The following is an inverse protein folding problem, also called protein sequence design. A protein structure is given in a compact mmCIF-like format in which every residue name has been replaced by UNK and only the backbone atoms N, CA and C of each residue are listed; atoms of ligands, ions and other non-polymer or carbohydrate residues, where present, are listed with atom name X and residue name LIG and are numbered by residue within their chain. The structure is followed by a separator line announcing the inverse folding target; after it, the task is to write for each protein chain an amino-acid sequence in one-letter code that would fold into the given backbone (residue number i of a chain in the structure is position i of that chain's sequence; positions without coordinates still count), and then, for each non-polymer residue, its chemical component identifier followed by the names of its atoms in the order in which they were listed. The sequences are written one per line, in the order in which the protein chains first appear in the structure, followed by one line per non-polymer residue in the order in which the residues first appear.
data_IF_316020061248
#
_entry.id   IF_316020061248
#
_cell.length_a   1.000
_cell.length_b   1.000
_cell.length_c   1.000
_cell.angle_alpha   90.00
_cell.angle_beta   90.00
_cell.angle_gamma   90.00
#
_symmetry.space_group_name_H-M   'P 1'
#
loop_
_entity.id
_entity.type
_entity.pdbx_description
1 polymer ?
#
# COMPACT_ATOMS: atom_id res chain seq x y z
N UNK A 1 6.44 -33.10 -18.05
CA UNK A 1 6.99 -32.31 -19.25
C UNK A 1 6.21 -30.99 -18.39
N UNK A 2 6.67 -30.21 -17.88
CA UNK A 2 6.43 -28.85 -17.11
C UNK A 2 6.66 -28.13 -18.64
N UNK A 3 5.61 -27.34 -18.65
CA UNK A 3 5.80 -25.74 -19.88
C UNK A 3 7.18 -25.33 -19.62
N UNK A 4 7.82 -24.67 -20.17
CA UNK A 4 8.70 -23.94 -19.94
C UNK A 4 8.12 -22.25 -19.70
N UNK A 5 8.85 -21.76 -18.95
CA UNK A 5 8.56 -20.06 -18.89
C UNK A 5 9.04 -19.66 -20.17
N UNK A 6 8.09 -19.57 -20.84
CA UNK A 6 8.41 -18.61 -21.94
C UNK A 6 9.09 -17.13 -21.44
N UNK A 7 10.50 -16.82 -21.83
CA UNK A 7 10.94 -15.68 -21.62
C UNK A 7 10.43 -14.74 -22.16
N UNK A 8 10.40 -13.57 -20.82
CA UNK A 8 9.21 -12.51 -21.67
C UNK A 8 9.52 -11.98 -23.04
N UNK A 9 8.65 -12.14 -24.06
CA UNK A 9 9.14 -11.63 -24.97
C UNK A 9 9.21 -10.32 -25.22
N UNK A 10 10.34 -9.22 -25.22
CA UNK A 10 10.55 -7.82 -25.49
C UNK A 10 9.23 -6.99 -25.96
N UNK A 11 8.32 -6.94 -24.63
CA UNK A 11 6.85 -6.14 -25.35
C UNK A 11 7.23 -4.66 -25.93
N UNK A 12 7.42 -4.52 -27.05
CA UNK A 12 7.39 -3.46 -27.86
C UNK A 12 6.73 -1.84 -27.54
N UNK A 13 7.60 -1.08 -26.38
CA UNK A 13 7.19 -0.02 -26.14
C UNK A 13 6.95 0.96 -27.07
N UNK A 14 5.82 1.38 -26.66
CA UNK A 14 4.92 2.75 -27.71
C UNK A 14 5.59 4.04 -27.13
N UNK A 15 6.23 4.75 -27.88
CA UNK A 15 6.98 5.58 -27.41
C UNK A 15 6.28 6.94 -26.23
N UNK A 16 4.62 7.44 -26.41
CA UNK A 16 4.02 8.06 -26.48
C UNK A 16 3.06 8.14 -25.90
N UNK A 17 3.15 5.93 -25.36
CA UNK A 17 1.78 5.55 -24.65
C UNK A 17 2.21 4.55 -23.62
N UNK A 18 2.89 6.24 -22.66
CA UNK A 18 3.56 5.08 -21.50
C UNK A 18 2.51 4.49 -20.35
N UNK A 19 1.81 5.58 -20.53
CA UNK A 19 0.12 5.32 -19.43
C UNK A 19 -0.20 4.01 -19.49
N UNK A 20 -0.60 3.65 -20.72
CA UNK A 20 -1.27 2.38 -21.36
C UNK A 20 -0.05 1.28 -20.95
N UNK A 21 0.59 1.23 -20.93
CA UNK A 21 1.82 0.00 -21.15
C UNK A 21 2.13 0.17 -19.33
N UNK A 22 1.98 1.03 -18.71
CA UNK A 22 2.14 0.98 -17.31
C UNK A 22 0.91 0.29 -16.54
N UNK A 23 -0.60 0.87 -17.06
CA UNK A 23 -1.63 0.12 -16.54
C UNK A 23 -1.62 -1.27 -16.87
N UNK A 24 -0.95 -1.58 -18.01
CA UNK A 24 -1.41 -3.29 -18.60
C UNK A 24 0.09 -3.75 -17.76
N UNK A 25 0.54 -3.16 -17.44
CA UNK A 25 2.32 -4.05 -17.15
C UNK A 25 1.73 -4.27 -15.52
N UNK A 26 0.59 -3.35 -14.96
CA UNK A 26 0.70 -3.65 -13.45
C UNK A 26 -0.65 -4.30 -13.35
N UNK A 27 -1.54 -4.19 -14.35
CA UNK A 27 -3.04 -5.25 -14.42
C UNK A 27 -2.24 -6.86 -14.20
N UNK A 28 -0.83 -6.82 -14.86
CA UNK A 28 -0.17 -8.43 -14.98
C UNK A 28 0.45 -8.51 -14.25
N UNK A 29 0.51 -7.77 -13.65
CA UNK A 29 1.46 -8.20 -12.43
C UNK A 29 3.47 -7.96 -12.67
N UNK A 30 3.46 -7.67 -13.47
CA UNK A 30 4.66 -7.10 -14.45
C UNK A 30 5.39 -6.36 -13.64
N UNK A 31 5.83 -6.79 -12.57
CA UNK A 31 7.32 -5.70 -11.78
C UNK A 31 8.52 -5.30 -12.61
N UNK A 32 9.04 -6.32 -13.46
CA UNK A 32 10.00 -5.93 -14.58
C UNK A 32 9.43 -4.98 -16.05
N UNK A 33 8.28 -5.02 -15.99
CA UNK A 33 8.18 -4.04 -17.26
C UNK A 33 7.76 -2.89 -16.60
N UNK A 34 7.33 -2.78 -15.29
CA UNK A 34 7.01 -1.61 -14.69
C UNK A 34 8.33 -0.69 -14.65
N UNK A 35 9.08 -1.68 -14.01
CA UNK A 35 10.69 -0.73 -13.99
C UNK A 35 11.37 -0.40 -14.88
N UNK A 36 10.90 -1.07 -16.11
CA UNK A 36 11.23 -1.07 -17.65
C UNK A 36 11.24 0.65 -18.35
N UNK A 37 9.43 0.40 -18.11
CA UNK A 37 8.97 1.65 -18.65
C UNK A 37 9.72 3.20 -17.60
N UNK A 38 10.07 3.33 -16.41
CA UNK A 38 9.80 3.91 -15.73
C UNK A 38 11.73 4.63 -15.66
N UNK A 39 12.17 3.63 -15.86
CA UNK A 39 13.84 3.91 -16.00
C UNK A 39 14.82 3.85 -17.14
N UNK A 40 14.37 3.04 -17.90
CA UNK A 40 15.01 2.73 -18.97
C UNK A 40 14.59 4.24 -20.01
N UNK A 41 15.58 4.95 -20.06
CA UNK A 41 16.12 6.27 -21.16
C UNK A 41 15.95 5.91 -22.41
N UNK A 42 14.97 6.82 -23.20
CA UNK A 42 15.25 6.80 -24.01
C UNK A 42 14.08 5.90 -25.13
N UNK A 43 13.62 5.11 -24.73
CA UNK A 43 12.47 3.71 -25.21
C UNK A 43 11.30 5.09 -25.27
N UNK A 44 10.98 5.77 -23.77
CA UNK A 44 9.49 6.07 -23.78
C UNK A 44 9.60 7.73 -23.22
N UNK A 45 9.16 8.25 -23.93
CA UNK A 45 9.33 9.77 -23.41
C UNK A 45 8.09 10.02 -22.45
N UNK A 46 8.63 10.11 -20.78
CA UNK A 46 7.83 10.78 -19.94
C UNK A 46 7.76 12.06 -19.64
N UNK A 47 6.08 12.32 -19.18
CA UNK A 47 6.17 13.75 -18.70
C UNK A 47 7.41 13.87 -17.42
N UNK A 48 7.14 15.12 -17.02
CA UNK A 48 7.95 15.54 -15.42
C UNK A 48 6.46 14.74 -14.42
N UNK A 49 6.94 13.88 -13.13
CA UNK A 49 5.82 13.60 -12.45
C UNK A 49 5.53 12.54 -13.10
N UNK A 50 5.32 11.85 -14.15
CA UNK A 50 4.48 10.56 -14.98
C UNK A 50 4.11 9.59 -13.61
N UNK A 51 5.70 8.91 -12.79
CA UNK A 51 5.62 8.26 -12.03
C UNK A 51 4.27 8.23 -10.84
N UNK A 52 4.14 9.46 -10.64
CA UNK A 52 3.10 9.50 -9.61
C UNK A 52 1.88 10.46 -10.43
N UNK A 53 1.53 10.34 -11.75
CA UNK A 53 0.37 10.60 -12.11
C UNK A 53 -0.85 10.02 -11.60
N UNK A 54 -2.16 10.84 -11.00
CA UNK A 54 -3.01 10.24 -10.34
C UNK A 54 -4.25 10.03 -11.16
N UNK A 55 -5.36 8.79 -10.77
CA UNK A 55 -6.01 8.38 -11.28
C UNK A 55 -7.14 9.45 -11.31
N UNK A 56 -7.85 10.12 -12.25
CA UNK A 56 -8.96 10.91 -12.78
C UNK A 56 -10.24 10.04 -13.34
N UNK A 57 -11.11 10.75 -12.33
CA UNK A 57 -12.64 10.33 -12.68
C UNK A 57 -13.50 11.16 -13.58
N UNK A 58 -14.13 10.86 -14.77
CA UNK A 58 -14.59 11.45 -15.28
C UNK A 58 -16.14 11.60 -15.39
N UNK A 59 -17.29 12.44 -15.34
CA UNK A 59 -18.45 12.33 -15.42
C UNK A 59 -19.03 11.41 -17.03
N UNK A 60 -19.44 10.46 -16.95
CA UNK A 60 -19.95 9.66 -18.29
C UNK A 60 -18.80 9.07 -19.22
N UNK A 61 -18.86 7.75 -19.34
CA UNK A 61 -17.98 6.75 -20.20
C UNK A 61 -16.95 5.97 -19.64
N UNK A 62 -15.69 5.78 -19.89
CA UNK A 62 -14.86 5.25 -19.41
C UNK A 62 -14.33 5.88 -17.89
N UNK A 63 -14.88 5.21 -16.47
CA UNK A 63 -15.06 5.67 -15.77
C UNK A 63 -13.56 6.80 -15.12
N UNK A 64 -12.89 5.75 -15.16
CA UNK A 64 -11.69 6.41 -14.84
C UNK A 64 -10.04 6.42 -15.99
N UNK A 65 -9.08 6.98 -15.67
CA UNK A 65 -8.43 7.59 -16.57
C UNK A 65 -7.08 7.51 -15.88
N UNK A 66 -5.96 7.28 -16.71
CA UNK A 66 -3.96 6.97 -16.09
C UNK A 66 -3.69 8.31 -17.17
N UNK A 67 -3.38 9.23 -16.85
CA UNK A 67 -2.71 10.29 -18.00
C UNK A 67 -3.78 10.14 -19.49
N UNK A 68 -3.98 9.72 -20.16
CA UNK A 68 -4.29 9.38 -21.35
C UNK A 68 -5.00 8.45 -21.33
N UNK A 69 -5.05 7.14 -20.74
CA UNK A 69 -5.55 5.93 -20.96
C UNK A 69 -6.65 5.62 -20.18
N UNK A 70 -7.86 5.45 -20.70
CA UNK A 70 -9.24 5.29 -20.25
C UNK A 70 -9.52 3.94 -19.39
N UNK A 71 -9.95 3.55 -18.21
CA UNK A 71 -9.93 2.07 -18.37
C UNK A 71 -11.12 2.05 -17.37
N UNK A 72 -12.29 0.96 -17.22
CA UNK A 72 -13.16 0.70 -16.17
C UNK A 72 -12.81 0.09 -15.19
N UNK A 73 -13.16 0.27 -14.13
CA UNK A 73 -13.53 -0.05 -12.89
C UNK A 73 -15.01 -1.18 -12.17
N UNK A 74 -15.09 -1.79 -11.12
CA UNK A 74 -15.84 -2.41 -10.71
C UNK A 74 -17.37 -2.23 -10.91
N UNK A 75 -17.74 -0.47 -11.32
CA UNK A 75 -19.14 -0.78 -11.22
C UNK A 75 -19.88 -0.56 -12.85
N UNK A 76 -18.21 -0.90 -13.82
CA UNK A 76 -18.65 -0.86 -15.40
C UNK A 76 -18.71 -2.78 -15.69
N UNK A 77 -18.61 -3.61 -14.90
CA UNK A 77 -18.89 -5.04 -14.85
C UNK A 77 -20.04 -5.86 -15.86
N UNK A 78 -21.02 -4.91 -15.64
CA UNK A 78 -22.58 -4.68 -16.96
C UNK A 78 -22.40 -4.61 -18.19
N UNK A 79 -21.79 -3.84 -18.51
CA UNK A 79 -20.77 -2.89 -20.06
C UNK A 79 -19.11 -3.22 -20.50
N UNK A 80 -18.51 -3.37 -19.66
CA UNK A 80 -17.05 -3.53 -20.06
C UNK A 80 -16.34 -4.68 -19.09
N UNK A 81 -15.41 -4.90 -19.64
CA UNK A 81 -13.90 -5.49 -19.21
C UNK A 81 -13.08 -4.73 -18.02
N UNK A 82 -12.96 -4.96 -17.09
CA UNK A 82 -12.43 -4.85 -15.65
C UNK A 82 -10.96 -4.68 -15.42
N UNK A 83 -10.73 -3.47 -15.29
CA UNK A 83 -8.91 -4.13 -15.31
C UNK A 83 -8.53 -4.37 -13.56
N UNK A 84 -9.14 -3.56 -13.00
CA UNK A 84 -8.99 -3.01 -11.14
C UNK A 84 -10.28 -2.91 -10.97
N UNK A 85 -10.51 -3.42 -9.62
CA UNK A 85 -11.99 -3.87 -8.79
C UNK A 85 -11.92 -2.62 -7.58
N UNK A 86 -10.76 -2.15 -7.17
CA UNK A 86 -10.41 -1.48 -6.34
C UNK A 86 -10.24 0.33 -6.12
N UNK A 87 -9.96 0.79 -7.71
CA UNK A 87 -9.14 1.72 -7.75
C UNK A 87 -10.28 3.03 -7.70
N UNK A 88 -9.44 3.72 -6.77
CA UNK A 88 -10.35 5.40 -6.53
C UNK A 88 -9.79 6.37 -7.23
N UNK A 89 -10.41 7.60 -7.58
CA UNK A 89 -9.75 8.92 -8.25
C UNK A 89 -8.39 9.00 -7.12
N UNK A 90 -7.60 10.11 -7.95
CA UNK A 90 -6.51 10.04 -6.93
C UNK A 90 -5.43 9.26 -6.93
N UNK A 91 -5.98 7.92 -7.16
CA UNK A 91 -5.16 6.60 -6.92
C UNK A 91 -3.69 7.08 -7.60
N UNK A 92 -2.59 6.69 -7.33
CA UNK A 92 -1.26 6.71 -7.99
C UNK A 92 -1.02 4.91 -8.30
N UNK A 93 0.03 4.94 -9.26
CA UNK A 93 0.08 3.34 -9.86
C UNK A 93 0.28 2.66 -8.41
N UNK A 94 1.32 3.40 -7.04
CA UNK A 94 1.63 2.27 -5.94
C UNK A 94 0.26 2.29 -5.35
N UNK A 95 -0.69 3.18 -5.27
CA UNK A 95 -1.65 2.92 -4.72
C UNK A 95 -2.66 1.88 -5.54
N UNK A 96 -2.84 1.42 -6.22
CA UNK A 96 -3.28 0.87 -7.57
C UNK A 96 -2.64 -0.86 -6.85
N UNK A 97 -1.39 -0.88 -6.83
CA UNK A 97 -0.68 -1.94 -6.44
C UNK A 97 -1.13 -2.49 -5.30
N UNK A 98 -1.18 -1.44 -4.03
CA UNK A 98 -1.12 -1.89 -2.58
C UNK A 98 -2.51 -2.65 -2.58
N UNK A 99 -3.99 -1.93 -3.61
CA UNK A 99 -5.08 -2.32 -3.52
C UNK A 99 -4.86 -4.18 -3.83
N UNK A 100 -4.74 -4.23 -4.70
CA UNK A 100 -4.37 -5.54 -5.26
C UNK A 100 -3.35 -6.50 -5.02
N UNK A 101 -3.00 -5.99 -4.08
CA UNK A 101 -1.87 -7.06 -3.01
C UNK A 101 -0.47 -7.35 -4.08
N UNK A 102 -0.02 -6.23 -4.66
CA UNK A 102 1.23 -6.60 -4.99
C UNK A 102 2.18 -5.85 -4.82
N UNK A 103 3.04 -6.12 -3.94
CA UNK A 103 3.99 -5.41 -3.18
C UNK A 103 4.96 -5.71 -4.12
N UNK A 104 5.70 -6.70 -5.56
CA UNK A 104 6.71 -6.92 -6.67
C UNK A 104 6.81 -5.05 -6.95
N UNK A 105 5.49 -5.14 -7.62
CA UNK A 105 5.03 -4.03 -8.71
C UNK A 105 5.51 -2.68 -7.64
N UNK A 106 4.91 -2.63 -6.43
CA UNK A 106 5.57 -1.99 -5.31
C UNK A 106 6.73 -1.51 -4.98
N UNK A 107 7.97 -2.41 -5.08
CA UNK A 107 9.41 -2.31 -5.12
C UNK A 107 9.44 -1.74 -6.59
N UNK A 108 9.37 -2.02 -7.40
CA UNK A 108 9.59 -1.43 -8.62
C UNK A 108 9.31 0.00 -8.91
N UNK A 109 8.03 0.42 -8.82
CA UNK A 109 7.45 2.01 -8.69
C UNK A 109 8.46 2.48 -7.64
N UNK A 110 8.21 2.02 -6.25
CA UNK A 110 9.49 2.71 -5.54
C UNK A 110 10.94 3.05 -5.93
N UNK A 111 11.50 1.56 -6.79
CA UNK A 111 13.03 2.06 -6.69
C UNK A 111 13.19 2.47 -8.11
N UNK A 112 12.22 2.97 -9.11
CA UNK A 112 12.11 4.02 -10.26
C UNK A 112 11.38 5.74 -9.80
N UNK A 113 10.90 5.58 -8.21
CA UNK A 113 11.48 6.83 -7.93
C UNK A 113 9.67 7.62 -7.58
N UNK A 114 8.93 6.44 -7.47
CA UNK A 114 7.63 7.40 -7.02
C UNK A 114 7.14 7.23 -5.48
N UNK A 115 6.54 8.33 -5.18
CA UNK A 115 6.38 9.22 -3.82
C UNK A 115 5.40 7.98 -3.27
N UNK A 116 5.49 7.97 -1.86
CA UNK A 116 5.13 7.40 -1.03
C UNK A 116 3.86 8.28 -0.50
N UNK A 117 4.12 9.59 -0.55
CA UNK A 117 3.33 10.47 0.16
C UNK A 117 2.46 11.03 -0.36
N UNK A 118 1.95 10.97 -1.88
CA UNK A 118 0.94 11.36 -2.62
C UNK A 118 -0.36 10.82 -2.16
N UNK A 119 -1.32 12.23 -1.75
CA UNK A 119 -2.58 11.05 -1.50
C UNK A 119 -3.62 11.03 -2.20
N UNK A 120 -4.50 9.89 -1.69
CA UNK A 120 -5.73 10.08 -3.46
C UNK A 120 -7.06 10.84 -2.71
N UNK A 121 -7.90 10.72 -3.36
CA UNK A 121 -9.02 11.60 -2.95
C UNK A 121 -9.77 11.36 -2.13
N UNK A 122 -9.21 10.51 -1.44
CA UNK A 122 -9.81 9.82 0.42
C UNK A 122 -8.75 10.35 1.56
N UNK A 123 -7.97 10.87 0.78
CA UNK A 123 -6.46 11.14 1.71
C UNK A 123 -5.65 9.92 2.55
N UNK A 124 -5.47 9.08 1.63
CA UNK A 124 -5.03 7.56 1.62
C UNK A 124 -3.90 7.70 0.78
N UNK A 125 -2.71 7.47 1.64
CA UNK A 125 -0.91 8.18 1.55
C UNK A 125 -0.58 6.36 1.46
N UNK A 126 0.15 6.44 0.28
CA UNK A 126 0.99 5.02 0.37
C UNK A 126 1.45 4.13 1.25
N UNK A 127 2.24 5.32 2.03
CA UNK A 127 3.36 5.12 3.36
C UNK A 127 2.37 4.45 4.39
N UNK A 128 1.07 4.96 4.66
CA UNK A 128 0.27 4.93 5.38
C UNK A 128 -0.56 2.97 5.46
N UNK A 129 -1.05 2.96 3.86
CA UNK A 129 -1.27 1.40 3.51
C UNK A 129 -0.18 0.28 3.95
N UNK A 130 1.06 0.71 3.50
CA UNK A 130 2.10 -0.03 3.57
C UNK A 130 2.31 -0.43 5.46
N UNK A 131 2.52 0.59 5.88
CA UNK A 131 2.18 0.48 7.47
C UNK A 131 1.75 0.02 8.32
N UNK A 132 0.21 0.02 7.53
CA UNK A 132 -0.59 -1.02 8.36
C UNK A 132 -0.47 -2.55 8.08
N UNK A 133 0.21 -3.10 6.94
CA UNK A 133 0.44 -3.99 6.48
C UNK A 133 1.64 -4.78 7.33
N UNK A 134 2.70 -3.58 7.51
CA UNK A 134 3.98 -3.90 8.27
C UNK A 134 3.19 -3.94 9.93
N UNK A 135 2.53 -3.06 10.40
CA UNK A 135 2.25 -3.53 11.80
C UNK A 135 1.69 -4.75 11.97
N UNK A 136 0.73 -5.27 11.32
CA UNK A 136 -0.45 -6.50 11.12
C UNK A 136 0.74 -7.77 11.51
N UNK A 137 1.68 -7.50 10.45
CA UNK A 137 2.68 -8.50 10.13
C UNK A 137 3.60 -8.56 12.02
N UNK A 138 4.10 -7.23 12.57
CA UNK A 138 4.81 -7.20 13.66
C UNK A 138 4.29 -7.85 14.75
N UNK A 139 2.62 -7.24 14.66
CA UNK A 139 1.97 -7.97 16.19
C UNK A 139 1.64 -9.32 15.68
N UNK A 140 1.67 -10.17 14.73
CA UNK A 140 1.76 -11.27 14.32
C UNK A 140 2.81 -12.30 14.63
N UNK A 141 4.02 -11.49 14.25
CA UNK A 141 5.34 -12.03 14.70
C UNK A 141 5.44 -12.29 16.15
N UNK A 142 4.91 -11.42 17.01
CA UNK A 142 5.05 -10.97 18.55
C UNK A 142 4.19 -11.98 19.13
N UNK A 143 2.82 -12.25 18.66
CA UNK A 143 2.29 -13.36 19.29
C UNK A 143 2.56 -14.77 18.29
N UNK A 144 3.04 -14.82 17.24
CA UNK A 144 3.56 -16.25 17.02
C UNK A 144 5.04 -16.94 17.85
N UNK A 145 5.70 -15.57 18.15
CA UNK A 145 7.05 -15.99 19.24
C UNK A 145 6.72 -16.82 20.71
N UNK A 146 5.31 -15.97 21.12
CA UNK A 146 4.71 -16.46 22.30
C UNK A 146 4.09 -17.51 22.12
N UNK A 147 3.92 -18.51 21.17
CA UNK A 147 2.90 -19.47 20.70
C UNK A 147 3.79 -20.87 20.14
N UNK A 148 4.98 -20.94 19.65
CA UNK A 148 5.75 -22.07 18.74
C UNK A 148 5.67 -23.05 19.95
N UNK A 149 5.24 -24.07 19.91
CA UNK A 149 5.18 -25.50 19.42
C UNK A 149 5.31 -26.02 18.16
N UNK A 150 6.76 -26.24 17.85
CA UNK A 150 6.76 -26.83 16.26
C UNK A 150 5.99 -27.71 16.28
N UNK A 151 5.20 -27.66 14.70
CA UNK A 151 4.69 -28.66 14.02
C UNK A 151 5.12 -28.57 12.24
N UNK A 152 5.32 -29.39 12.13
CA UNK A 152 6.04 -29.61 10.28
C UNK A 152 5.19 -30.01 9.91
N UNK A 153 4.64 -29.37 8.96
CA UNK A 153 3.77 -29.44 7.63
C UNK A 153 4.40 -28.77 6.22
N UNK A 154 4.17 -29.36 5.04
CA UNK A 154 3.97 -29.50 4.15
C UNK A 154 2.76 -28.14 3.93
N UNK A 155 3.12 -26.88 2.99
CA UNK A 155 1.91 -26.65 2.57
C UNK A 155 1.58 -26.70 1.37
N UNK A 156 0.42 -26.73 1.26
CA UNK A 156 -0.66 -26.98 0.15
C UNK A 156 -0.16 -25.57 -0.72
N UNK A 157 -1.50 -25.74 -2.04
CA UNK A 157 -0.37 -24.57 -3.35
C UNK A 157 -0.78 -23.36 -2.52
N UNK A 158 -2.06 -23.16 -2.00
CA UNK A 158 -2.76 -21.93 -1.34
C UNK A 158 -1.62 -21.37 -0.43
N UNK A 159 -1.33 -22.39 0.23
CA UNK A 159 -0.33 -21.61 1.80
C UNK A 159 1.05 -21.28 1.19
N UNK A 160 1.22 -22.04 0.00
CA UNK A 160 2.36 -21.47 -0.85
C UNK A 160 2.50 -20.18 -1.64
N UNK A 161 1.16 -19.96 -1.88
CA UNK A 161 1.20 -18.56 -2.63
C UNK A 161 1.24 -17.53 -1.11
N UNK A 162 0.39 -17.76 -0.12
CA UNK A 162 0.64 -16.73 1.05
C UNK A 162 2.49 -16.75 1.17
N UNK A 163 2.62 -17.92 1.36
CA UNK A 163 3.99 -17.19 2.01
C UNK A 163 5.29 -16.75 0.91
N UNK A 164 4.72 -16.64 -0.51
CA UNK A 164 4.95 -16.03 -1.33
C UNK A 164 5.15 -14.60 -1.29
N UNK A 165 3.86 -14.49 -0.99
CA UNK A 165 2.89 -13.26 -0.87
C UNK A 165 3.99 -12.57 0.31
N UNK A 166 3.75 -13.10 1.97
CA UNK A 166 4.83 -12.42 2.40
C UNK A 166 5.94 -11.86 2.81
N UNK A 167 6.74 -13.36 1.64
CA UNK A 167 8.05 -13.09 1.45
C UNK A 167 7.88 -11.66 1.00
N UNK A 168 7.33 -11.25 0.09
CA UNK A 168 7.22 -10.33 -1.09
C UNK A 168 6.70 -9.01 -0.14
N UNK A 169 5.94 -8.97 0.52
CA UNK A 169 5.77 -8.31 1.57
C UNK A 169 7.41 -7.41 2.52
N UNK A 170 7.88 -8.42 3.48
CA UNK A 170 8.77 -8.66 4.13
C UNK A 170 10.20 -8.39 3.07
N UNK A 171 10.16 -8.15 1.70
CA UNK A 171 11.03 -7.62 0.85
C UNK A 171 11.05 -5.98 1.06
N UNK A 172 9.72 -5.63 1.04
CA UNK A 172 9.08 -4.29 0.65
C UNK A 172 9.34 -3.50 1.53
N UNK A 173 9.25 -4.46 3.22
CA UNK A 173 9.02 -3.51 4.29
C UNK A 173 10.73 -3.29 4.96
N UNK A 174 11.71 -4.16 4.11
CA UNK A 174 12.79 -4.21 4.53
C UNK A 174 13.50 -3.09 3.71
N UNK A 175 12.98 -3.05 2.53
CA UNK A 175 13.85 -1.41 1.50
C UNK A 175 12.96 -0.66 2.40
N UNK A 176 11.91 -0.66 3.21
CA UNK A 176 11.25 1.05 3.42
C UNK A 176 11.59 0.90 4.84
N UNK A 177 12.33 0.50 5.75
CA UNK A 177 12.56 -0.05 7.18
C UNK A 177 12.63 1.49 7.87
N UNK A 178 13.63 2.29 7.23
CA UNK A 178 13.87 3.80 7.89
C UNK A 178 12.13 4.58 7.78
N UNK A 179 12.17 4.44 6.33
CA UNK A 179 10.43 5.46 6.13
C UNK A 179 9.40 5.01 7.04
N UNK A 180 9.33 3.67 7.06
CA UNK A 180 8.03 3.10 7.85
C UNK A 180 8.47 3.49 9.93
N UNK A 181 9.67 3.57 10.33
CA UNK A 181 9.66 3.63 11.66
C UNK A 181 9.98 4.96 11.57
N UNK A 182 10.22 5.72 10.54
CA UNK A 182 10.00 7.40 10.82
C UNK A 182 8.73 7.50 10.56
N UNK A 183 7.79 7.25 10.16
CA UNK A 183 6.06 7.08 10.09
C UNK A 183 5.64 7.04 10.98
N UNK A 184 6.05 6.34 12.03
CA UNK A 184 5.30 5.33 12.82
C UNK A 184 5.88 6.12 14.82
N UNK A 185 7.33 7.34 14.35
CA UNK A 185 7.42 7.79 15.41
C UNK A 185 6.60 9.02 15.46
N UNK A 186 6.43 9.33 13.57
CA UNK A 186 5.56 10.62 14.14
C UNK A 186 4.45 10.26 14.34
N UNK A 187 3.34 9.69 13.56
CA UNK A 187 2.28 9.10 14.04
C UNK A 187 2.02 8.64 15.49
N UNK A 188 3.25 8.73 16.36
CA UNK A 188 3.47 7.70 17.69
C UNK A 188 3.44 9.24 18.48
N UNK A 189 4.00 10.33 17.97
CA UNK A 189 3.85 11.26 18.52
C UNK A 189 2.61 12.03 18.52
N UNK A 190 2.06 12.57 17.22
CA UNK A 190 0.73 12.76 17.25
C UNK A 190 -0.30 12.38 17.86
N UNK A 191 -0.32 10.91 18.06
CA UNK A 191 -1.44 10.65 18.91
C UNK A 191 -1.05 10.43 20.30
N UNK A 192 0.11 10.80 20.73
CA UNK A 192 0.55 11.03 22.66
C UNK A 192 0.19 12.24 22.70
N UNK A 193 0.40 13.79 21.40
CA UNK A 193 -0.01 14.67 21.89
C UNK A 193 -1.70 15.18 22.11
N UNK A 194 -2.20 14.17 21.40
CA UNK A 194 -3.78 14.07 21.14
C UNK A 194 -4.00 13.50 22.59
N UNK A 195 -3.61 12.31 22.98
CA UNK A 195 -4.04 11.68 23.85
C UNK A 195 -4.16 12.48 25.65
N UNK A 196 -2.52 12.94 25.38
CA UNK A 196 -2.35 13.88 26.15
C UNK A 196 -3.20 15.12 26.62
N UNK A 197 -3.93 15.77 25.82
CA UNK A 197 -4.81 16.85 25.66
C UNK A 197 -5.93 16.55 25.91
N UNK A 198 -6.43 15.62 25.58
CA UNK A 198 -8.08 14.70 26.40
C UNK A 198 -8.01 14.20 27.55
N UNK A 199 -6.43 13.85 28.20
CA UNK A 199 -6.49 13.64 29.64
C UNK A 199 -6.29 14.35 30.18
N UNK A 200 -6.01 15.67 29.74
CA UNK A 200 -5.44 16.78 30.58
C UNK A 200 -6.34 17.65 31.06
N UNK A 201 -7.60 17.47 30.14
CA UNK A 201 -9.12 18.18 30.27
C UNK A 201 -10.06 17.14 31.42
N UNK A 202 -10.21 15.40 31.16
CA UNK A 202 -11.05 14.59 31.59
C UNK A 202 -10.96 13.85 32.09
N UNK A 203 -9.65 13.45 32.28
CA UNK A 203 -8.77 12.17 33.08
C UNK A 203 -7.10 12.48 33.84
N UNK A 204 -6.83 13.89 34.53
CA UNK A 204 -5.58 13.79 34.47
C UNK A 204 -4.66 12.80 35.40
N UNK A 205 -5.18 12.15 35.96
CA UNK A 205 -4.92 10.64 36.75
C UNK A 205 -4.21 10.39 35.63
N UNK A 206 -4.48 10.17 34.56
CA UNK A 206 -4.15 8.80 33.65
C UNK A 206 -2.63 9.41 33.08
N UNK A 207 -2.29 10.72 33.24
CA UNK A 207 -1.42 11.07 32.34
C UNK A 207 0.13 10.46 32.72
N UNK A 208 0.36 10.34 34.13
CA UNK A 208 0.69 9.86 34.66
C UNK A 208 1.45 7.93 34.22
N UNK A 209 0.45 7.42 33.31
CA UNK A 209 -0.01 6.17 32.73
C UNK A 209 0.57 6.20 31.85
N UNK A 210 0.23 7.57 30.68
CA UNK A 210 0.53 7.56 29.26
C UNK A 210 1.51 6.88 28.72
N UNK A 211 2.59 7.23 29.44
CA UNK A 211 3.84 6.74 28.41
C UNK A 211 3.56 5.01 28.58
N UNK A 212 3.24 4.29 29.13
CA UNK A 212 2.78 2.60 29.22
C UNK A 212 1.90 2.32 28.57
N UNK A 213 1.15 3.22 28.48
CA UNK A 213 -0.40 2.92 27.56
C UNK A 213 0.39 3.04 25.88
N UNK A 214 1.19 3.89 26.03
CA UNK A 214 2.04 4.03 24.46
C UNK A 214 3.03 2.92 24.32
N UNK A 215 3.27 2.31 24.92
CA UNK A 215 3.88 0.60 24.94
C UNK A 215 3.13 -0.34 24.74
N UNK A 216 1.78 -0.64 25.47
CA UNK A 216 1.12 -1.35 25.77
C UNK A 216 0.50 -1.41 23.99
N UNK A 217 0.21 -0.53 23.91
CA UNK A 217 -0.58 -0.45 22.37
C UNK A 217 0.75 0.20 21.17
N UNK A 218 1.54 -0.14 21.42
CA UNK A 218 2.53 -0.29 20.43
C UNK A 218 1.82 -0.89 19.02
N UNK A 219 2.17 -0.36 17.50
CA UNK A 219 1.56 -0.32 16.08
C UNK A 219 0.27 -0.23 16.45
N UNK A 220 -0.37 -0.07 17.98
CA UNK A 220 -2.25 0.25 18.07
C UNK A 220 -2.60 1.17 18.19
N UNK A 221 -1.55 2.63 18.27
CA UNK A 221 -1.84 3.68 18.72
C UNK A 221 -3.58 4.01 18.12
N UNK A 222 -3.26 4.26 17.25
CA UNK A 222 -4.93 4.90 16.46
C UNK A 222 -5.99 3.93 17.22
N UNK A 223 -6.24 2.66 17.83
CA UNK A 223 -7.13 2.22 18.25
C UNK A 223 -7.10 2.61 19.73
N UNK A 224 -5.99 3.06 20.52
CA UNK A 224 -6.39 3.40 22.06
C UNK A 224 -6.51 4.93 21.73
N UNK A 225 -6.29 6.12 20.85
CA UNK A 225 -6.92 7.43 20.57
C UNK A 225 -8.31 6.89 20.36
N UNK A 226 -8.95 6.37 19.41
CA UNK A 226 -10.17 6.17 18.89
C UNK A 226 -10.68 5.40 20.00
N UNK A 227 -10.87 5.10 20.49
CA UNK A 227 -11.47 4.06 22.09
C UNK A 227 -11.12 5.47 23.18
N UNK A 228 -10.23 6.32 23.51
CA UNK A 228 -10.31 7.44 24.50
C UNK A 228 -11.14 8.44 24.01
N UNK A 229 -11.24 8.93 22.77
CA UNK A 229 -12.42 9.93 22.28
C UNK A 229 -13.47 9.10 22.14
N UNK A 230 -14.03 7.83 22.02
CA UNK A 230 -15.10 7.25 22.38
C UNK A 230 -15.36 7.65 23.49
N UNK A 231 -14.69 7.17 24.84
CA UNK A 231 -14.91 7.45 26.41
C UNK A 231 -15.12 8.93 26.54
N UNK A 232 -14.54 10.00 26.24
CA UNK A 232 -14.33 11.10 26.71
C UNK A 232 -14.82 12.18 26.35
N UNK A 233 -15.43 12.54 24.68
CA UNK A 233 -15.57 13.24 23.83
C UNK A 233 -16.86 12.58 23.23
N UNK A 234 -17.29 11.65 23.30
CA UNK A 234 -18.65 11.45 22.71
C UNK A 234 -19.88 10.42 23.46
N UNK A 235 -18.93 10.45 25.16
CA UNK A 235 -20.01 10.27 26.07
C UNK A 235 -20.59 11.61 26.76
N UNK A 236 -20.66 13.31 26.51
CA UNK A 236 -21.30 14.64 26.06
C UNK A 236 -22.20 14.91 25.87
#
# INVERSE_FOLDING_TARGET
MPAGRVAAEDVKLIPHRWDMHAIQALAQRDAALLARIFTEKGVLVLPEGAIDCQVQSFGYGAPMQFHSYGFFDVRSKGHSSVLFDLVLPGDTLVLIALRHHDPMSVIALYQAGASLDVANSAKEQPIEVIFSRFAILQLHDRHQRLTEKEIKYQPSSGVQKLLEQEAAYRQLFGLLHERLMGYHSALKHTIQDELHHIYSTHAPERLSKLPKQMEDFEYRERELLASVRRKYLESE
#
